data_IF_884460436529
#
_entry.id   IF_884460436529
#
_cell.length_a   1.000
_cell.length_b   1.000
_cell.length_c   1.000
_cell.angle_alpha   90.00
_cell.angle_beta   90.00
_cell.angle_gamma   90.00
#
_symmetry.space_group_name_H-M   'P 1'
#
loop_
_entity.id
_entity.type
_entity.pdbx_description
1 polymer ?
#
# COMPACT_ATOMS: atom_id res chain seq x y z
N UNK A 1 14.19 6.26 -1.78
CA UNK A 1 15.14 7.50 -1.93
C UNK A 1 16.21 7.44 -1.10
N UNK A 2 16.09 7.05 0.47
CA UNK A 2 16.88 6.99 1.55
C UNK A 2 17.77 6.29 1.40
N UNK A 3 17.57 5.36 1.15
CA UNK A 3 18.43 4.18 0.87
C UNK A 3 19.39 4.70 0.20
N UNK A 4 18.89 4.68 -1.02
CA UNK A 4 19.85 5.23 -2.05
C UNK A 4 20.95 6.36 -2.48
N UNK A 5 20.83 7.41 -1.43
CA UNK A 5 21.19 8.75 -1.12
C UNK A 5 22.35 8.09 0.20
N UNK A 6 21.77 7.34 0.82
CA UNK A 6 23.23 6.25 1.93
C UNK A 6 24.15 5.78 1.36
N UNK A 7 23.62 4.95 0.03
CA UNK A 7 24.69 4.26 -0.47
C UNK A 7 25.40 5.29 -1.12
N UNK A 8 24.91 6.19 -1.93
CA UNK A 8 25.93 7.19 -3.15
C UNK A 8 26.74 7.89 -1.66
N UNK A 9 26.22 8.62 -0.79
CA UNK A 9 26.67 9.16 0.32
C UNK A 9 28.36 8.40 0.97
N UNK A 10 28.30 7.25 0.96
CA UNK A 10 29.44 6.16 1.41
C UNK A 10 30.27 6.12 -0.12
N UNK A 11 30.03 6.26 -1.27
CA UNK A 11 30.53 5.67 -2.22
C UNK A 11 31.31 6.86 -2.59
N UNK A 12 31.03 8.38 -2.20
CA UNK A 12 31.26 9.69 -2.90
C UNK A 12 31.15 10.19 -1.67
N UNK A 13 32.18 9.96 -0.51
CA UNK A 13 32.16 10.93 1.21
C UNK A 13 32.70 12.36 0.51
N UNK A 14 32.03 13.29 0.99
CA UNK A 14 32.83 14.37 1.14
C UNK A 14 33.96 15.14 1.97
N UNK A 15 34.21 13.69 2.65
CA UNK A 15 35.22 13.97 3.82
C UNK A 15 36.46 13.64 3.11
N UNK A 16 37.72 14.00 3.10
CA UNK A 16 38.89 13.56 2.65
C UNK A 16 39.02 12.82 3.79
N UNK A 17 38.86 13.03 4.66
CA UNK A 17 39.87 11.77 6.07
C UNK A 17 38.97 10.44 5.75
N UNK A 18 37.74 10.34 5.20
CA UNK A 18 36.50 9.10 4.81
C UNK A 18 36.97 8.26 3.49
N UNK A 19 37.26 7.14 3.78
CA UNK A 19 38.19 6.45 2.55
C UNK A 19 36.22 6.59 1.69
N UNK A 20 36.20 6.78 0.32
CA UNK A 20 35.17 6.20 -0.35
C UNK A 20 34.97 5.21 -0.42
N UNK A 21 34.19 4.06 -0.29
CA UNK A 21 34.08 3.09 -1.16
C UNK A 21 32.72 2.43 -1.24
N UNK A 22 32.32 1.75 -2.82
CA UNK A 22 30.84 1.18 -3.12
C UNK A 22 30.04 0.76 -1.79
N UNK A 23 28.96 1.34 -2.01
CA UNK A 23 27.79 0.24 -1.21
C UNK A 23 27.40 -1.18 -1.34
N UNK A 24 27.63 -2.06 -1.01
CA UNK A 24 27.11 -3.34 -1.48
C UNK A 24 25.19 -3.24 -1.22
N UNK A 25 24.81 -3.31 -1.75
CA UNK A 25 23.20 -2.96 -1.37
C UNK A 25 22.49 -4.63 -1.82
N UNK A 26 21.80 -4.88 -0.59
CA UNK A 26 20.95 -6.23 -0.29
C UNK A 26 19.78 -5.56 -0.85
N UNK A 27 19.26 -5.51 -1.87
CA UNK A 27 17.83 -5.24 -2.65
C UNK A 27 16.39 -6.05 -1.94
N UNK A 28 16.90 -7.18 -1.85
CA UNK A 28 15.96 -7.59 -0.89
C UNK A 28 15.46 -7.49 0.34
N UNK A 29 16.72 -7.55 1.25
CA UNK A 29 16.58 -6.98 2.34
C UNK A 29 16.02 -5.20 2.60
N UNK A 30 16.57 -4.61 1.66
CA UNK A 30 15.95 -3.22 1.65
C UNK A 30 14.46 -2.91 1.26
N UNK A 31 13.22 -4.12 0.70
CA UNK A 31 12.15 -4.70 0.22
C UNK A 31 11.53 -5.21 1.32
N UNK A 32 12.36 -6.08 2.59
CA UNK A 32 11.62 -6.70 3.22
C UNK A 32 11.35 -5.58 4.28
N UNK A 33 12.34 -4.70 4.80
CA UNK A 33 12.33 -3.68 5.94
C UNK A 33 11.10 -2.66 4.99
N UNK A 34 11.55 -1.77 4.19
CA UNK A 34 10.17 -1.07 3.81
C UNK A 34 8.72 -1.84 3.97
N UNK A 35 8.37 -3.38 3.60
CA UNK A 35 7.39 -3.36 4.10
C UNK A 35 6.59 -4.10 5.44
N UNK A 36 7.79 -4.11 5.97
CA UNK A 36 7.55 -4.48 7.33
C UNK A 36 7.39 -2.72 8.40
N UNK A 37 7.66 -2.04 8.00
CA UNK A 37 7.48 -0.36 8.32
C UNK A 37 6.14 -0.39 7.70
N UNK A 38 5.99 -0.93 6.68
CA UNK A 38 4.19 -0.32 6.19
C UNK A 38 3.31 -1.06 7.19
N UNK A 39 3.30 -2.60 7.13
CA UNK A 39 2.66 -2.97 7.84
C UNK A 39 2.73 -2.41 9.08
N UNK A 40 3.83 -1.81 10.33
CA UNK A 40 3.57 -1.55 11.41
C UNK A 40 2.61 -0.45 11.49
N UNK A 41 2.64 0.53 10.51
CA UNK A 41 2.10 1.72 10.17
C UNK A 41 0.83 1.20 9.96
N UNK A 42 0.41 0.54 9.40
CA UNK A 42 -1.25 0.13 8.44
C UNK A 42 -2.13 -0.41 10.08
N UNK A 43 -0.88 -1.21 11.10
CA UNK A 43 -2.01 -1.41 12.51
C UNK A 43 -2.11 -0.19 13.35
N UNK A 44 -0.81 0.73 13.37
CA UNK A 44 -1.36 1.67 14.30
C UNK A 44 -2.02 3.24 13.96
N UNK A 45 -2.17 3.18 12.22
CA UNK A 45 -2.93 4.32 12.18
C UNK A 45 -3.88 4.25 11.91
N UNK A 46 -4.76 2.75 11.06
CA UNK A 46 -5.73 2.27 11.15
C UNK A 46 -6.73 1.50 11.91
N UNK A 47 -5.65 0.06 11.90
CA UNK A 47 -6.46 -1.21 12.35
C UNK A 47 -6.97 -0.59 14.04
N UNK A 48 -6.08 -0.39 14.97
CA UNK A 48 -6.49 0.21 15.98
C UNK A 48 -7.44 1.57 16.30
N UNK A 49 -7.95 2.23 15.38
CA UNK A 49 -8.60 3.20 15.05
C UNK A 49 -10.43 2.75 15.21
N UNK A 50 -10.36 1.37 13.75
CA UNK A 50 -11.47 0.86 13.65
C UNK A 50 -11.85 0.39 14.64
N UNK A 51 -10.84 -0.77 15.12
CA UNK A 51 -11.22 -1.74 16.23
C UNK A 51 -11.76 -0.76 17.67
N UNK A 52 -10.94 0.37 18.32
CA UNK A 52 -11.71 1.12 19.27
C UNK A 52 -13.17 1.82 19.01
N UNK A 53 -13.58 2.30 17.45
CA UNK A 53 -14.84 3.14 17.47
C UNK A 53 -16.00 2.21 17.57
N UNK A 54 -17.12 2.12 17.27
CA UNK A 54 -18.21 1.42 17.75
C UNK A 54 -19.25 1.87 16.42
N UNK A 55 -18.64 3.12 15.87
CA UNK A 55 -19.46 3.42 14.68
C UNK A 55 -18.82 3.05 13.67
N UNK A 56 -18.04 2.13 13.13
CA UNK A 56 -17.51 2.25 12.44
C UNK A 56 -17.27 0.63 12.57
N UNK A 57 -17.78 -0.20 11.01
CA UNK A 57 -17.79 -1.18 10.38
C UNK A 57 -17.26 -1.50 9.63
N UNK A 58 -15.71 -2.26 9.72
CA UNK A 58 -14.94 -2.92 8.80
C UNK A 58 -15.72 -3.99 7.85
N UNK A 59 -15.59 -4.05 6.29
CA UNK A 59 -16.10 -5.03 5.72
C UNK A 59 -14.81 -5.29 5.07
N UNK A 60 -14.21 -6.22 4.85
CA UNK A 60 -13.36 -6.36 3.82
C UNK A 60 -13.85 -7.30 2.61
N UNK A 61 -13.59 -7.00 1.64
CA UNK A 61 -14.20 -7.43 0.59
C UNK A 61 -14.07 -6.71 -0.71
N UNK A 62 -14.77 -6.72 -2.19
CA UNK A 62 -14.73 -6.19 -2.92
C UNK A 62 -16.16 -5.35 -3.20
N UNK A 63 -16.48 -4.34 -2.98
CA UNK A 63 -17.70 -4.04 -3.32
C UNK A 63 -17.89 -3.10 -4.65
N UNK A 64 -19.55 -3.46 -5.09
CA UNK A 64 -20.36 -3.17 -6.41
C UNK A 64 -21.22 -2.65 -6.23
N UNK A 65 -21.99 -1.37 -6.70
CA UNK A 65 -23.12 -1.21 -6.55
C UNK A 65 -23.81 -2.22 -7.52
N UNK A 66 -25.28 -2.37 -6.67
CA UNK A 66 -26.15 -3.05 -7.14
C UNK A 66 -27.24 -2.30 -7.95
N UNK A 67 -27.82 -1.24 -7.13
CA UNK A 67 -28.56 -0.31 -7.33
C UNK A 67 -28.08 1.17 -6.77
N UNK A 68 -29.22 2.50 -7.04
CA UNK A 68 -28.50 3.64 -5.68
C UNK A 68 -28.10 3.47 -4.59
N UNK A 69 -28.58 2.75 -3.72
CA UNK A 69 -28.38 2.75 -2.41
C UNK A 69 -27.95 1.28 -1.65
N UNK A 70 -27.54 0.26 -2.69
CA UNK A 70 -27.22 -1.23 -2.64
C UNK A 70 -26.53 -1.35 -3.43
N UNK A 71 -25.02 -2.23 -2.17
CA UNK A 71 -23.74 -2.77 -2.73
C UNK A 71 -23.61 -3.87 -2.48
N UNK A 72 -22.93 -4.27 -3.18
CA UNK A 72 -22.95 -6.06 -3.06
C UNK A 72 -21.15 -6.04 -2.46
N UNK A 73 -20.76 -6.69 -1.35
CA UNK A 73 -19.54 -6.62 -1.15
C UNK A 73 -19.27 -8.21 -1.03
N UNK A 74 -18.53 -8.66 -2.08
CA UNK A 74 -17.62 -9.74 -2.53
C UNK A 74 -16.74 -10.18 -1.51
N UNK A 75 -16.19 -11.16 -0.27
CA UNK A 75 -15.59 -11.00 0.23
C UNK A 75 -14.32 -12.62 0.00
N UNK A 76 -13.14 -12.58 0.32
CA UNK A 76 -12.25 -13.67 -0.26
C UNK A 76 -12.31 -15.05 -0.11
N UNK A 77 -13.14 -15.53 0.70
CA UNK A 77 -13.86 -17.10 0.63
C UNK A 77 -15.38 -17.08 -0.34
N UNK A 78 -16.07 -16.25 -1.12
CA UNK A 78 -16.76 -16.30 -1.95
C UNK A 78 -18.06 -16.15 -1.49
N UNK A 79 -18.11 -15.15 -0.12
CA UNK A 79 -19.31 -14.72 0.55
C UNK A 79 -19.79 -13.41 -0.24
N UNK A 80 -21.22 -13.24 -0.60
CA UNK A 80 -21.64 -11.96 -0.76
C UNK A 80 -22.28 -11.22 0.45
N UNK A 81 -22.07 -10.13 0.84
CA UNK A 81 -23.13 -9.23 1.80
C UNK A 81 -23.64 -8.30 0.91
N UNK A 82 -25.36 -8.15 1.10
CA UNK A 82 -25.94 -6.79 0.66
C UNK A 82 -25.84 -6.05 1.90
N UNK A 83 -25.30 -4.58 1.21
CA UNK A 83 -25.49 -3.51 2.07
C UNK A 83 -25.78 -2.28 1.74
N UNK A 84 -27.30 -1.84 2.36
CA UNK A 84 -27.84 -0.38 2.13
C UNK A 84 -27.22 0.50 2.72
N UNK A 85 -26.78 1.37 1.91
CA UNK A 85 -26.57 3.12 2.76
C UNK A 85 -27.67 3.66 2.21
N UNK A 86 -28.09 4.92 3.24
CA UNK A 86 -28.37 6.35 2.65
C UNK A 86 -27.72 7.13 1.98
N UNK A 87 -26.11 7.36 2.14
CA UNK A 87 -25.34 8.10 1.31
C UNK A 87 -23.66 7.68 1.38
N UNK A 88 -23.63 7.58 0.05
CA UNK A 88 -21.89 6.90 -0.35
C UNK A 88 -21.09 7.63 -0.58
N UNK A 89 -19.85 7.46 -0.22
CA UNK A 89 -18.45 8.26 -0.85
C UNK A 89 -17.97 6.77 -1.11
N UNK A 90 -17.44 7.43 -2.12
CA UNK A 90 -16.68 6.79 -3.41
C UNK A 90 -14.89 7.04 -3.57
N UNK A 91 -14.52 6.25 -2.77
CA UNK A 91 -12.92 6.56 -2.63
C UNK A 91 -11.66 5.60 -3.20
N UNK A 92 -12.47 4.45 -3.71
CA UNK A 92 -11.76 3.79 -4.59
C UNK A 92 -10.53 4.15 -4.91
N UNK A 93 -9.66 5.02 -5.22
CA UNK A 93 -8.47 5.50 -5.51
C UNK A 93 -8.15 5.48 -6.47
N UNK A 94 -6.54 5.49 -7.50
CA UNK A 94 -6.97 5.37 -8.80
C UNK A 94 -5.57 4.10 -9.39
N UNK A 95 -5.85 3.45 -10.62
CA UNK A 95 -5.01 2.59 -10.91
C UNK A 95 -4.17 3.25 -12.17
N UNK A 96 -2.70 2.84 -11.91
CA UNK A 96 -1.81 3.69 -13.34
C UNK A 96 -2.54 3.00 -14.75
N UNK A 97 -2.32 4.09 -15.54
CA UNK A 97 -2.61 3.63 -17.21
C UNK A 97 -1.79 2.63 -17.55
N UNK A 98 -2.16 1.05 -18.53
CA UNK A 98 -1.44 0.36 -18.64
C UNK A 98 -1.31 0.97 -20.46
N UNK A 99 -0.58 1.45 -21.24
CA UNK A 99 -0.56 1.74 -22.64
C UNK A 99 0.02 0.63 -22.89
N UNK A 100 -0.77 0.18 -24.35
CA UNK A 100 -0.87 -0.79 -25.38
C UNK A 100 0.39 -1.18 -26.29
N UNK A 101 1.53 -1.00 -25.37
CA UNK A 101 3.26 -0.98 -26.32
C UNK A 101 3.52 -2.73 -25.94
N UNK A 102 3.67 -3.28 -27.05
CA UNK A 102 4.46 -4.98 -27.17
C UNK A 102 5.39 -5.27 -26.26
N UNK A 103 4.93 -6.25 -25.33
CA UNK A 103 6.42 -6.53 -24.26
C UNK A 103 5.79 -5.96 -23.14
N UNK A 104 4.68 -5.31 -23.19
CA UNK A 104 4.31 -4.63 -21.51
C UNK A 104 3.19 -5.18 -20.65
N UNK A 105 2.37 -6.15 -21.77
CA UNK A 105 1.58 -6.82 -20.83
C UNK A 105 1.83 -8.78 -20.64
N UNK A 106 2.93 -8.84 -21.58
CA UNK A 106 3.35 -10.20 -21.85
C UNK A 106 4.47 -10.40 -20.44
#
# INVERSE_FOLDING_TARGET
IRSAHAAHTKATSPFPGIKSQPARVDRAALVAQQQQRVDELRIAKYQNIVDSNPGIKLLQGRACFKDARTLIVKQADGRETQLQADRVLIATGASPAIPPVPGLRE
#
